data_IF_805342781689
#
_entry.id   IF_805342781689
#
_cell.length_a   1.000
_cell.length_b   1.000
_cell.length_c   1.000
_cell.angle_alpha   90.00
_cell.angle_beta   90.00
_cell.angle_gamma   90.00
#
_symmetry.space_group_name_H-M   'P 1'
#
loop_
_entity.id
_entity.type
_entity.pdbx_description
1 polymer ?
#
# COMPACT_ATOMS: atom_id res chain seq x y z
N UNK A 1 -21.83 -64.03 35.63
CA UNK A 1 -22.01 -62.94 35.39
C UNK A 1 -21.71 -62.37 33.78
N UNK A 2 -22.72 -63.10 33.05
CA UNK A 2 -24.11 -62.39 32.63
C UNK A 2 -23.90 -61.08 32.14
N UNK A 3 -24.06 -60.55 30.94
CA UNK A 3 -24.77 -59.38 30.10
C UNK A 3 -26.58 -59.46 30.23
N UNK A 4 -26.99 -58.81 30.12
CA UNK A 4 -27.17 -57.38 28.78
C UNK A 4 -28.08 -56.06 29.27
N UNK A 5 -27.98 -55.51 28.43
CA UNK A 5 -29.01 -54.70 27.94
C UNK A 5 -29.70 -53.40 28.48
N UNK A 6 -29.71 -52.09 27.84
CA UNK A 6 -30.75 -51.85 26.80
C UNK A 6 -30.76 -50.43 26.07
N UNK A 7 -30.85 -50.06 24.96
CA UNK A 7 -31.86 -49.25 24.07
C UNK A 7 -32.25 -47.88 24.80
N UNK A 8 -32.75 -47.19 23.77
CA UNK A 8 -33.54 -46.85 22.47
C UNK A 8 -33.23 -45.04 22.15
N UNK A 9 -33.11 -44.29 21.02
CA UNK A 9 -33.43 -43.34 20.73
C UNK A 9 -34.87 -43.01 20.35
N UNK A 10 -35.53 -42.43 19.65
CA UNK A 10 -35.14 -40.39 19.69
C UNK A 10 -36.45 -39.99 19.24
N UNK A 11 -36.56 -38.97 19.51
CA UNK A 11 -37.49 -38.23 18.26
C UNK A 11 -38.12 -36.84 18.78
N UNK A 12 -37.30 -35.64 18.44
CA UNK A 12 -38.66 -34.19 17.42
C UNK A 12 -40.07 -34.08 18.23
N UNK A 13 -40.26 -33.02 18.27
CA UNK A 13 -41.33 -32.13 17.93
C UNK A 13 -41.40 -30.31 18.69
N UNK A 14 -41.74 -29.24 18.16
CA UNK A 14 -42.32 -28.87 16.81
C UNK A 14 -42.99 -27.20 17.07
N UNK A 15 -42.20 -26.25 16.13
CA UNK A 15 -43.33 -25.86 15.53
C UNK A 15 -44.42 -24.76 16.35
N UNK A 16 -44.34 -24.07 16.48
CA UNK A 16 -45.19 -22.84 14.94
C UNK A 16 -45.05 -21.51 14.78
N UNK A 17 -44.83 -20.52 13.36
CA UNK A 17 -46.20 -19.61 13.06
C UNK A 17 -45.76 -18.25 13.83
N UNK A 18 -46.41 -17.33 12.94
CA UNK A 18 -46.95 -17.11 11.41
C UNK A 18 -46.30 -15.71 11.11
N UNK A 19 -46.32 -15.05 9.65
CA UNK A 19 -46.61 -14.79 9.27
C UNK A 19 -47.82 -13.28 9.58
N UNK A 20 -47.86 -11.95 8.50
CA UNK A 20 -47.80 -11.37 7.53
C UNK A 20 -48.24 -10.31 7.33
N UNK A 21 -47.87 -9.57 6.49
CA UNK A 21 -48.66 -8.49 5.53
C UNK A 21 -48.73 -7.02 6.60
N UNK A 22 -48.26 -6.45 4.94
CA UNK A 22 -48.42 -5.02 5.00
C UNK A 22 -47.27 -3.94 4.18
N UNK A 23 -47.78 -3.79 2.87
CA UNK A 23 -48.38 -2.38 2.90
C UNK A 23 -48.23 -1.02 2.71
N UNK A 24 -47.46 0.04 1.84
CA UNK A 24 -47.53 0.37 0.81
C UNK A 24 -46.32 1.83 0.38
N UNK A 25 -46.33 2.36 -0.13
CA UNK A 25 -45.08 3.38 -1.19
C UNK A 25 -45.85 4.79 -1.34
N UNK A 26 -44.88 5.88 -1.25
CA UNK A 26 -45.71 7.41 -1.32
C UNK A 26 -44.05 7.97 -1.61
N UNK A 27 -44.06 8.16 -3.45
CA UNK A 27 -44.33 8.95 -4.21
C UNK A 27 -43.63 10.36 -3.98
N UNK A 28 -43.33 10.92 -5.24
CA UNK A 28 -43.06 12.64 -5.51
C UNK A 28 -41.76 12.48 -5.57
N UNK A 29 -40.47 13.41 -6.22
CA UNK A 29 -41.49 14.29 -7.71
C UNK A 29 -40.38 14.91 -8.42
N UNK A 30 -40.42 14.58 -9.34
CA UNK A 30 -39.20 15.29 -10.81
C UNK A 30 -39.61 16.58 -10.59
N UNK A 31 -38.37 17.66 -10.80
CA UNK A 31 -38.38 18.60 -11.29
C UNK A 31 -36.86 18.45 -12.21
N UNK A 32 -37.21 19.41 -13.52
CA UNK A 32 -36.61 19.62 -14.30
C UNK A 32 -36.32 20.87 -15.03
N UNK A 33 -35.47 22.15 -14.74
CA UNK A 33 -35.04 23.21 -14.99
C UNK A 33 -33.94 23.59 -15.57
N UNK A 34 -33.18 23.12 -16.83
CA UNK A 34 -33.05 24.47 -18.24
C UNK A 34 -32.33 25.55 -17.92
N UNK A 35 -31.55 25.71 -18.35
CA UNK A 35 -31.13 27.24 -19.51
C UNK A 35 -30.62 28.35 -18.92
N UNK A 36 -29.87 28.74 -19.20
CA UNK A 36 -29.62 30.04 -20.60
C UNK A 36 -27.62 29.79 -21.12
N UNK A 37 -27.58 29.59 -22.06
CA UNK A 37 -26.50 30.58 -22.91
C UNK A 37 -26.74 31.97 -23.09
N UNK A 38 -25.73 32.63 -22.66
CA UNK A 38 -25.65 34.42 -23.84
C UNK A 38 -23.85 34.38 -24.32
N UNK A 39 -23.73 34.12 -25.44
CA UNK A 39 -23.02 34.37 -26.01
C UNK A 39 -22.55 36.12 -26.78
N UNK A 40 -21.44 36.68 -26.46
CA UNK A 40 -21.25 38.30 -27.15
C UNK A 40 -19.93 38.23 -28.10
N UNK A 41 -20.06 38.36 -29.33
CA UNK A 41 -19.08 38.47 -30.31
C UNK A 41 -18.56 39.98 -30.17
N UNK A 42 -17.33 40.57 -30.62
CA UNK A 42 -16.62 41.36 -31.68
C UNK A 42 -16.50 42.58 -31.26
N UNK A 43 -15.34 43.32 -31.11
CA UNK A 43 -15.06 44.74 -31.59
C UNK A 43 -13.12 44.50 -31.65
N UNK A 44 -13.43 45.58 -33.24
CA UNK A 44 -12.32 45.52 -34.47
C UNK A 44 -11.00 46.35 -33.94
N UNK A 45 -9.85 46.04 -33.94
CA UNK A 45 -9.05 47.19 -34.52
C UNK A 45 -8.29 48.61 -34.28
N UNK A 46 -7.81 49.25 -33.52
CA UNK A 46 -7.02 50.43 -34.28
C UNK A 46 -5.21 50.39 -34.42
N UNK A 47 -4.38 50.69 -35.28
CA UNK A 47 -3.23 50.37 -35.55
C UNK A 47 -2.49 51.62 -34.66
N UNK A 48 -1.28 51.29 -34.32
CA UNK A 48 -0.47 52.53 -34.08
C UNK A 48 1.41 51.65 -33.58
N UNK A 49 2.14 52.09 -34.60
CA UNK A 49 3.10 51.58 -34.86
C UNK A 49 4.06 52.35 -33.54
N UNK A 50 5.14 51.85 -32.76
CA UNK A 50 6.76 51.47 -32.94
C UNK A 50 7.44 51.18 -32.14
N UNK A 51 8.13 50.74 -32.82
CA UNK A 51 10.14 50.20 -32.50
C UNK A 51 10.12 49.73 -31.03
N UNK A 52 10.54 48.34 -30.67
CA UNK A 52 12.02 48.40 -30.57
C UNK A 52 11.80 46.77 -30.26
N UNK A 53 12.97 45.65 -30.97
CA UNK A 53 13.31 44.50 -30.66
C UNK A 53 14.18 44.53 -30.10
N UNK A 54 14.62 43.75 -28.61
CA UNK A 54 15.52 43.12 -28.06
C UNK A 54 15.67 41.84 -28.35
N UNK A 55 16.07 41.17 -28.80
CA UNK A 55 16.70 39.61 -29.41
C UNK A 55 17.49 38.84 -27.96
N UNK A 56 16.41 38.76 -27.19
CA UNK A 56 16.98 37.66 -25.94
C UNK A 56 16.07 36.40 -25.59
N UNK A 57 15.52 35.08 -26.94
CA UNK A 57 14.99 33.85 -26.74
C UNK A 57 16.61 33.75 -25.95
N UNK A 58 15.94 33.59 -24.54
CA UNK A 58 16.79 32.27 -23.89
C UNK A 58 16.60 30.78 -24.80
N UNK A 59 17.83 30.08 -24.38
CA UNK A 59 17.41 28.71 -24.92
C UNK A 59 15.74 28.13 -24.40
N UNK A 60 15.88 27.19 -25.30
CA UNK A 60 14.43 26.80 -24.77
C UNK A 60 15.39 25.72 -23.67
N UNK A 61 14.58 26.10 -22.51
CA UNK A 61 14.69 25.16 -21.03
C UNK A 61 14.00 23.89 -21.95
N UNK A 62 14.63 23.16 -21.81
CA UNK A 62 15.05 21.78 -22.32
C UNK A 62 13.85 20.95 -21.34
N UNK A 63 12.70 20.74 -21.59
CA UNK A 63 11.94 19.79 -20.71
C UNK A 63 12.89 18.52 -20.68
N UNK A 64 13.46 18.43 -20.15
CA UNK A 64 14.54 17.04 -19.76
C UNK A 64 12.87 16.18 -20.46
N UNK A 65 13.05 15.43 -21.58
CA UNK A 65 12.20 14.32 -21.95
C UNK A 65 12.99 13.14 -21.07
N UNK A 66 12.77 12.87 -20.00
CA UNK A 66 12.99 12.12 -19.06
C UNK A 66 11.74 10.92 -19.24
N UNK A 67 12.15 10.13 -20.07
CA UNK A 67 11.31 9.23 -20.65
C UNK A 67 10.85 8.51 -19.00
N UNK A 68 9.68 7.87 -18.66
CA UNK A 68 9.32 7.86 -17.30
C UNK A 68 10.38 6.43 -17.07
N UNK A 69 11.35 6.68 -16.13
CA UNK A 69 12.16 5.70 -15.77
C UNK A 69 11.13 4.93 -14.88
N UNK A 70 11.42 3.74 -14.85
CA UNK A 70 10.54 2.64 -14.63
C UNK A 70 10.24 3.27 -12.92
N UNK A 71 9.43 2.72 -12.36
CA UNK A 71 8.88 3.53 -10.66
C UNK A 71 10.06 2.49 -9.66
N UNK A 72 10.69 3.71 -9.30
CA UNK A 72 11.76 3.12 -7.77
C UNK A 72 10.71 1.58 -7.53
N UNK A 73 11.53 0.52 -6.96
CA UNK A 73 11.43 -1.00 -6.07
C UNK A 73 11.38 -0.43 -4.99
N UNK A 74 10.25 0.40 -3.83
CA UNK A 74 11.36 0.50 -2.69
C UNK A 74 10.74 -0.28 -1.23
N UNK A 75 11.94 -1.37 -0.58
CA UNK A 75 11.40 -1.82 0.64
C UNK A 75 11.43 -1.15 1.54
N UNK A 76 9.96 -1.24 2.40
CA UNK A 76 9.56 -0.34 3.76
C UNK A 76 9.69 -1.59 5.13
N UNK A 77 10.67 -1.63 5.61
CA UNK A 77 10.30 -2.70 6.88
C UNK A 77 10.82 -2.10 8.30
N UNK A 78 10.03 -2.44 9.18
CA UNK A 78 11.22 -2.29 11.03
C UNK A 78 11.85 -3.70 11.01
N UNK A 79 13.20 -3.81 11.76
CA UNK A 79 13.90 -4.75 11.61
C UNK A 79 14.50 -4.76 13.12
N UNK A 80 14.12 -5.66 13.91
CA UNK A 80 14.98 -6.06 15.34
C UNK A 80 16.34 -6.07 14.88
N UNK A 81 17.14 -5.63 16.09
CA UNK A 81 18.89 -6.00 16.06
C UNK A 81 19.20 -7.36 16.05
N UNK A 82 18.31 -8.36 16.19
CA UNK A 82 18.24 -9.80 15.58
C UNK A 82 17.75 -10.29 14.29
N UNK A 83 17.45 -9.14 13.83
CA UNK A 83 16.81 -9.16 12.29
C UNK A 83 15.55 -9.95 12.47
N UNK A 84 14.43 -9.80 13.20
CA UNK A 84 13.19 -9.83 13.59
C UNK A 84 12.65 -9.11 12.99
N UNK A 85 11.27 -9.35 11.98
CA UNK A 85 10.32 -8.30 11.51
C UNK A 85 8.71 -8.93 12.06
N UNK A 86 8.77 -10.07 12.54
CA UNK A 86 7.70 -10.79 13.23
C UNK A 86 7.89 -12.13 13.88
N UNK A 87 6.73 -12.11 14.96
CA UNK A 87 6.53 -13.81 15.54
C UNK A 87 5.19 -13.81 15.39
N UNK A 88 5.23 -15.16 14.65
CA UNK A 88 3.23 -15.89 15.02
C UNK A 88 2.39 -15.07 14.09
N UNK A 89 2.45 -14.59 13.09
CA UNK A 89 1.94 -13.33 12.42
C UNK A 89 1.58 -11.87 13.31
N UNK A 90 2.64 -11.60 13.82
CA UNK A 90 2.78 -9.93 14.65
C UNK A 90 2.98 -9.48 14.56
N UNK A 91 3.71 -8.32 15.04
CA UNK A 91 4.82 -7.64 14.86
C UNK A 91 5.20 -7.81 16.55
N UNK A 92 6.08 -8.39 17.20
CA UNK A 92 6.63 -8.64 18.70
C UNK A 92 6.70 -7.03 19.93
N UNK A 93 6.59 -5.99 19.14
CA UNK A 93 6.35 -4.45 19.45
C UNK A 93 5.10 -3.54 19.18
N UNK A 94 5.36 -2.51 19.80
CA UNK A 94 4.20 -1.55 19.40
C UNK A 94 4.76 0.02 18.99
N UNK A 95 5.17 0.31 18.45
CA UNK A 95 6.04 0.97 17.42
C UNK A 95 5.02 2.54 16.91
N UNK A 96 4.52 3.28 17.17
CA UNK A 96 3.35 4.43 17.35
C UNK A 96 3.99 5.20 16.28
N UNK A 97 5.56 5.11 16.28
CA UNK A 97 6.13 6.04 15.95
C UNK A 97 6.73 5.63 13.93
N UNK A 98 6.81 4.43 14.27
CA UNK A 98 7.38 3.55 13.23
C UNK A 98 5.63 3.53 12.32
N UNK A 99 4.71 3.11 12.60
CA UNK A 99 3.61 3.20 11.81
C UNK A 99 2.95 4.34 11.51
N UNK A 100 3.61 5.58 11.82
CA UNK A 100 3.26 6.81 10.95
C UNK A 100 4.09 7.47 9.83
N UNK A 101 5.32 6.58 10.33
CA UNK A 101 6.27 6.71 8.62
C UNK A 101 6.13 6.39 8.04
N UNK A 102 5.46 4.24 7.83
CA UNK A 102 5.34 3.94 7.17
C UNK A 102 4.05 4.47 6.54
N UNK A 103 2.91 5.02 6.91
CA UNK A 103 2.22 5.81 6.67
C UNK A 103 2.48 6.65 5.74
N UNK A 104 2.99 7.72 5.99
CA UNK A 104 3.88 8.39 5.39
C UNK A 104 4.65 8.19 4.14
N UNK A 105 5.15 7.27 3.82
CA UNK A 105 5.88 6.56 3.18
C UNK A 105 5.43 5.87 1.60
N UNK A 106 4.16 4.88 2.37
CA UNK A 106 3.56 4.27 1.59
C UNK A 106 2.00 5.05 1.41
N UNK A 107 2.04 6.02 1.56
CA UNK A 107 0.09 6.98 1.48
C UNK A 107 0.14 7.34 -0.73
N UNK A 108 -0.72 6.48 -1.33
CA UNK A 108 -0.56 6.82 -2.84
C UNK A 108 -0.06 6.18 -3.79
N UNK A 109 1.18 5.15 -3.12
CA UNK A 109 1.78 4.23 -3.63
C UNK A 109 1.23 2.57 -3.45
N UNK A 110 1.50 2.18 -4.73
CA UNK A 110 0.98 0.97 -4.98
C UNK A 110 1.80 0.03 -3.72
N UNK A 111 1.20 -0.97 -2.77
CA UNK A 111 1.74 -1.99 -2.19
C UNK A 111 1.84 -3.02 -2.13
N UNK A 112 3.25 -3.80 -2.07
CA UNK A 112 3.11 -5.29 -2.52
C UNK A 112 2.99 -6.08 -1.63
N UNK A 113 2.82 -7.05 -0.79
CA UNK A 113 3.03 -7.77 0.44
C UNK A 113 2.70 -9.09 -0.41
N UNK A 114 2.46 -10.36 0.77
CA UNK A 114 2.63 -11.81 0.61
C UNK A 114 1.09 -11.68 1.68
N UNK A 115 0.15 -13.13 0.96
CA UNK A 115 -0.84 -13.23 1.74
C UNK A 115 -0.87 -13.30 3.38
N UNK A 116 0.01 -13.90 4.08
CA UNK A 116 0.35 -13.36 5.50
C UNK A 116 0.34 -12.59 6.24
N UNK A 117 1.15 -11.66 5.24
CA UNK A 117 0.94 -10.23 6.15
C UNK A 117 -0.09 -9.24 6.13
N UNK A 118 -0.46 -9.76 4.78
CA UNK A 118 -1.93 -9.06 4.75
C UNK A 118 -2.93 -9.51 5.80
N UNK A 119 -3.27 -11.00 5.70
CA UNK A 119 -3.82 -11.96 6.79
C UNK A 119 -3.53 -11.21 8.13
N UNK A 120 -2.29 -10.52 8.20
CA UNK A 120 -1.93 -9.97 10.06
C UNK A 120 -2.81 -8.50 10.11
N UNK A 121 -2.64 -7.95 8.72
CA UNK A 121 -3.17 -6.98 8.68
C UNK A 121 -4.46 -6.45 8.43
N UNK A 122 -4.80 -7.76 8.02
CA UNK A 122 -6.34 -7.71 8.17
C UNK A 122 -7.58 -7.23 7.33
N UNK A 123 -6.98 -6.35 6.61
CA UNK A 123 -7.84 -5.73 5.61
C UNK A 123 -6.86 -4.66 4.88
N UNK A 124 -7.35 -4.04 3.61
CA UNK A 124 -6.63 -3.12 2.94
C UNK A 124 -6.29 -2.10 3.52
N UNK A 125 -5.69 -0.96 3.20
CA UNK A 125 -5.02 0.25 4.24
C UNK A 125 -5.43 1.48 3.17
N UNK A 126 -6.57 2.38 3.61
CA UNK A 126 -6.95 3.36 2.58
C UNK A 126 -6.07 4.29 1.95
N UNK A 127 -6.32 4.86 0.81
CA UNK A 127 -5.99 5.50 -0.38
C UNK A 127 -4.42 4.57 -0.55
N UNK A 128 -4.57 3.55 -0.61
CA UNK A 128 -2.83 2.84 -0.95
C UNK A 128 -3.92 1.48 -1.57
N UNK A 129 -3.11 1.29 -2.88
CA UNK A 129 -3.70 0.07 -3.89
C UNK A 129 -2.38 -0.83 -3.16
N UNK A 130 -3.26 -2.08 -2.59
CA UNK A 130 -2.69 -2.76 -2.06
C UNK A 130 -2.94 -4.42 -2.93
N UNK A 131 -1.34 -4.78 -3.39
CA UNK A 131 -1.24 -6.10 -4.31
C UNK A 131 -0.91 -7.06 -3.44
N UNK A 132 -1.67 -8.17 -3.46
CA UNK A 132 -1.19 -9.47 -2.33
C UNK A 132 -0.52 -10.15 -3.88
N UNK A 133 0.46 -11.03 -3.07
CA UNK A 133 1.13 -12.51 -3.86
C UNK A 133 0.66 -13.70 -2.72
N UNK A 134 -0.06 -14.22 -3.87
CA UNK A 134 -0.41 -15.61 -3.39
C UNK A 134 -0.31 -16.62 -4.43
N UNK A 135 -0.05 -18.10 -4.11
CA UNK A 135 -0.29 -19.38 -5.03
C UNK A 135 -1.55 -19.56 -5.35
N UNK A 136 -2.22 -19.37 -4.47
CA UNK A 136 -3.40 -19.86 -4.63
C UNK A 136 -4.74 -18.89 -5.52
N UNK A 137 -4.93 -19.38 -6.60
CA UNK A 137 -5.76 -18.55 -7.33
C UNK A 137 -6.88 -18.24 -7.09
N UNK A 138 -7.82 -19.63 -5.89
CA UNK A 138 -9.08 -19.25 -5.70
C UNK A 138 -9.18 -17.87 -4.74
N UNK A 139 -7.70 -17.80 -3.80
CA UNK A 139 -8.08 -16.42 -2.82
C UNK A 139 -8.57 -15.53 -3.32
N UNK A 140 -9.33 -14.53 -2.62
CA UNK A 140 -9.85 -13.25 -2.87
C UNK A 140 -10.18 -12.51 -1.68
N UNK A 141 -9.75 -11.19 -1.90
CA UNK A 141 -10.43 -10.46 -0.71
C UNK A 141 -10.84 -9.12 -1.16
N UNK A 142 -12.09 -8.17 -0.85
CA UNK A 142 -12.53 -7.60 -0.86
C UNK A 142 -11.43 -6.46 -0.97
N UNK A 143 -11.34 -4.99 -1.97
CA UNK A 143 -10.43 -3.71 -2.09
C UNK A 143 -8.74 -3.78 -2.26
N UNK A 144 -8.78 -5.28 -2.53
CA UNK A 144 -7.33 -6.03 -3.20
C UNK A 144 -7.34 -6.40 -4.23
N UNK A 145 -5.94 -6.36 -5.16
CA UNK A 145 -5.73 -7.29 -5.79
C UNK A 145 -4.72 -8.09 -5.93
N UNK A 146 -4.85 -9.42 -6.55
CA UNK A 146 -3.87 -10.92 -6.23
C UNK A 146 -2.73 -10.79 -7.50
N UNK A 147 -1.60 -11.23 -7.25
CA UNK A 147 -1.05 -11.59 -8.12
C UNK A 147 -0.21 -12.92 -8.10
N UNK A 148 -0.28 -13.90 -9.01
CA UNK A 148 0.74 -15.52 -8.88
C UNK A 148 2.06 -15.42 -8.83
N UNK A 149 2.76 -14.47 -8.16
CA UNK A 149 4.30 -14.50 -8.02
C UNK A 149 4.18 -12.75 -7.93
N UNK A 150 5.89 -12.51 -7.42
CA UNK A 150 6.49 -11.13 -6.93
C UNK A 150 6.70 -10.64 -8.37
N UNK A 151 6.94 -11.18 -9.05
CA UNK A 151 7.17 -10.52 -10.65
C UNK A 151 5.75 -9.82 -11.23
N UNK A 152 5.07 -11.02 -10.70
CA UNK A 152 3.22 -10.67 -11.69
C UNK A 152 2.97 -8.99 -10.80
N UNK A 153 3.21 -9.19 -9.31
CA UNK A 153 3.20 -7.77 -8.43
C UNK A 153 3.57 -7.38 -8.57
N UNK A 154 4.73 -7.01 -8.86
CA UNK A 154 5.69 -5.47 -9.25
C UNK A 154 5.34 -5.23 -10.22
N UNK A 155 5.09 -6.38 -11.55
CA UNK A 155 4.65 -5.11 -12.91
C UNK A 155 3.23 -4.98 -12.75
N UNK A 156 2.76 -5.75 -12.17
CA UNK A 156 1.17 -4.56 -11.90
C UNK A 156 1.27 -3.70 -11.08
N UNK A 157 2.06 -3.37 -10.09
CA UNK A 157 1.97 -2.29 -9.83
C UNK A 157 3.25 -1.17 -9.66
N UNK A 158 4.00 -1.50 -11.26
CA UNK A 158 4.44 -0.52 -12.16
C UNK A 158 3.51 -0.35 -13.03
N UNK A 159 3.00 -0.64 -13.52
CA UNK A 159 1.63 0.10 -14.33
C UNK A 159 0.55 0.78 -13.24
N UNK A 160 0.04 0.82 -12.39
CA UNK A 160 -0.53 0.94 -11.40
C UNK A 160 0.05 2.16 -10.82
N UNK A 161 1.62 2.53 -10.82
CA UNK A 161 1.80 3.75 -9.79
C UNK A 161 2.40 4.24 -11.64
N UNK A 162 2.67 3.93 -12.80
CA UNK A 162 2.93 4.93 -13.99
C UNK A 162 1.27 5.67 -14.58
N UNK A 163 0.45 4.69 -14.12
CA UNK A 163 -0.94 5.65 -14.01
C UNK A 163 -1.46 6.60 -13.31
N UNK A 164 -0.91 6.27 -12.30
CA UNK A 164 -1.28 7.23 -11.31
C UNK A 164 0.02 8.46 -10.93
N UNK A 165 0.89 8.61 -11.86
CA UNK A 165 1.94 9.23 -11.97
C UNK A 165 2.66 9.02 -10.64
N UNK A 166 3.34 8.25 -9.65
CA UNK A 166 3.45 8.15 -8.55
C UNK A 166 5.08 7.01 -8.94
N UNK A 167 6.28 7.98 -8.58
CA UNK A 167 7.17 7.05 -8.80
C UNK A 167 8.12 6.27 -7.97
N UNK A 168 7.19 5.06 -7.45
CA UNK A 168 7.70 4.33 -6.31
C UNK A 168 6.73 3.14 -6.47
N UNK A 169 7.26 1.86 -6.22
CA UNK A 169 6.43 0.62 -5.72
C UNK A 169 6.98 0.33 -3.86
N UNK A 170 5.98 0.19 -3.49
CA UNK A 170 6.22 -0.54 -1.88
C UNK A 170 6.24 -1.45 -1.57
N UNK A 171 7.22 -2.17 -1.56
CA UNK A 171 7.28 -3.83 -0.85
C UNK A 171 7.18 -3.55 0.42
N UNK A 172 6.08 -4.39 0.84
CA UNK A 172 6.05 -4.08 2.48
C UNK A 172 5.71 -5.49 3.52
N UNK A 173 6.25 -6.53 2.99
CA UNK A 173 6.58 -7.73 3.44
C UNK A 173 5.68 -8.96 2.41
N UNK A 174 6.02 -10.10 3.57
CA UNK A 174 6.70 -10.84 4.61
C UNK A 174 7.87 -11.22 3.93
N UNK A 175 8.84 -11.95 5.07
CA UNK A 175 10.45 -11.97 4.62
C UNK A 175 10.37 -12.83 3.61
N UNK A 176 9.81 -13.71 2.96
CA UNK A 176 9.92 -14.76 1.36
C UNK A 176 9.58 -13.20 0.34
N UNK A 177 8.77 -12.44 0.81
CA UNK A 177 8.55 -11.38 -0.26
C UNK A 177 9.60 -10.31 -0.38
N UNK A 178 10.30 -9.91 1.16
CA UNK A 178 11.35 -8.98 0.99
C UNK A 178 12.85 -10.26 0.72
N UNK A 179 13.37 -11.05 0.65
CA UNK A 179 14.18 -11.84 0.72
C UNK A 179 14.47 -11.94 -1.51
N UNK A 180 12.99 -11.93 -1.75
CA UNK A 180 12.58 -12.38 -3.38
C UNK A 180 12.92 -10.92 -4.16
N UNK A 181 12.14 -9.67 -2.93
CA UNK A 181 12.38 -8.52 -3.72
C UNK A 181 13.73 -7.82 -3.73
N UNK A 182 14.65 -7.69 -2.39
CA UNK A 182 16.09 -6.94 -2.26
C UNK A 182 16.68 -7.25 -3.21
N UNK A 183 16.95 -7.99 -4.06
CA UNK A 183 18.01 -8.34 -5.69
C UNK A 183 17.68 -6.87 -6.27
N UNK A 184 16.65 -6.75 -6.03
CA UNK A 184 16.28 -6.28 -7.19
C UNK A 184 15.46 -4.35 -6.97
N UNK A 185 15.52 -4.10 -5.71
CA UNK A 185 15.13 -3.26 -4.96
C UNK A 185 16.34 -2.02 -5.33
N UNK A 186 15.89 -0.64 -5.36
CA UNK A 186 16.48 0.62 -5.86
C UNK A 186 17.01 1.04 -4.67
N UNK A 187 15.95 0.65 -3.08
CA UNK A 187 15.63 1.77 -1.53
C UNK A 187 15.69 0.90 -0.96
N UNK A 188 15.71 0.86 0.50
CA UNK A 188 15.42 0.52 1.47
C UNK A 188 15.34 1.61 2.36
N UNK A 189 13.96 1.40 2.93
CA UNK A 189 13.34 2.19 3.64
C UNK A 189 13.36 1.47 5.25
N UNK A 190 14.06 1.63 5.94
CA UNK A 190 14.35 0.68 7.47
C UNK A 190 13.89 1.26 8.42
N UNK A 191 13.43 0.92 9.46
CA UNK A 191 13.12 1.19 10.79
C UNK A 191 13.72 0.37 11.75
N UNK A 192 15.19 0.99 12.00
CA UNK A 192 16.20 -0.23 13.10
C UNK A 192 14.89 -0.40 14.54
N UNK A 193 14.79 -1.12 15.05
CA UNK A 193 13.90 -1.43 15.97
C UNK A 193 14.99 -1.77 17.18
N UNK A 194 15.39 -0.69 18.31
CA UNK A 194 16.02 -1.00 19.56
C UNK A 194 15.79 -2.40 20.52
N UNK A 195 15.59 -3.85 19.66
CA UNK A 195 14.95 -5.00 20.60
C UNK A 195 15.71 -5.84 20.05
N UNK A 196 15.58 -7.27 20.72
CA UNK A 196 16.11 -8.56 20.30
C UNK A 196 14.65 -9.45 20.39
N UNK A 197 14.05 -9.62 20.23
CA UNK A 197 12.57 -10.36 20.66
C UNK A 197 12.67 -11.73 19.67
N UNK A 198 12.31 -12.60 20.19
CA UNK A 198 11.66 -13.92 19.37
C UNK A 198 10.83 -14.02 18.75
N UNK A 199 11.57 -14.59 17.05
CA UNK A 199 10.36 -14.18 16.16
C UNK A 199 10.91 -15.35 15.29
N UNK A 200 9.55 -15.54 14.07
CA UNK A 200 9.45 -16.88 12.98
C UNK A 200 9.70 -16.01 11.57
N UNK A 201 9.80 -15.01 11.51
CA UNK A 201 10.21 -13.85 10.49
C UNK A 201 11.12 -13.18 10.33
N UNK A 202 12.27 -12.87 9.39
CA UNK A 202 13.03 -11.95 9.22
C UNK A 202 13.59 -11.41 8.21
N UNK A 203 14.28 -10.12 8.34
CA UNK A 203 14.24 -9.49 7.39
C UNK A 203 15.75 -10.36 5.99
N UNK A 204 15.79 -10.17 5.22
CA UNK A 204 17.09 -10.40 4.73
C UNK A 204 18.53 -9.41 5.17
N UNK A 205 19.52 -10.38 5.19
CA UNK A 205 20.97 -9.16 5.87
C UNK A 205 20.89 -8.45 4.24
N UNK A 206 20.86 -6.77 4.88
CA UNK A 206 21.51 -5.95 4.20
C UNK A 206 22.85 -5.61 4.31
N UNK A 207 23.45 -6.20 2.85
CA UNK A 207 24.85 -6.00 2.70
C UNK A 207 25.38 -4.81 2.40
N UNK A 208 26.36 -4.31 3.11
CA UNK A 208 26.83 -2.78 2.94
C UNK A 208 27.94 -2.88 2.10
N UNK A 209 28.57 -3.65 1.09
CA UNK A 209 29.12 -4.06 -0.06
C UNK A 209 27.93 -3.88 -1.09
N UNK A 210 26.57 -3.82 -1.31
CA UNK A 210 25.48 -3.85 -2.39
C UNK A 210 24.84 -2.42 -1.86
N UNK A 211 24.92 -2.21 -0.34
CA UNK A 211 23.86 -0.72 0.21
C UNK A 211 25.04 0.29 0.75
N UNK A 212 24.38 1.78 0.02
CA UNK A 212 24.67 2.34 1.25
C UNK A 212 24.07 3.17 2.19
N UNK A 213 23.99 3.45 3.26
CA UNK A 213 23.18 4.38 3.85
C UNK A 213 23.68 5.93 3.21
N UNK A 214 22.48 6.63 2.91
CA UNK A 214 22.11 7.88 2.74
C UNK A 214 21.96 8.58 3.75
N UNK A 215 20.43 8.16 4.62
CA UNK A 215 19.76 9.37 5.88
C UNK A 215 19.57 8.18 7.22
N UNK A 216 19.74 8.90 8.05
CA UNK A 216 20.04 8.26 9.37
C UNK A 216 18.75 9.52 9.93
N UNK A 217 17.94 9.25 10.90
CA UNK A 217 17.46 9.83 12.33
C UNK A 217 16.84 9.14 13.14
N UNK A 218 17.53 9.55 14.21
CA UNK A 218 16.80 8.78 15.72
C UNK A 218 15.77 9.67 16.35
N UNK A 219 14.62 9.67 16.37
CA UNK A 219 13.65 10.15 16.74
C UNK A 219 13.58 10.32 18.63
N UNK A 220 13.30 10.85 18.88
CA UNK A 220 12.95 11.08 20.10
C UNK A 220 11.92 9.47 20.17
N UNK A 221 11.65 8.60 21.56
CA UNK A 221 10.41 7.82 21.86
C UNK A 221 9.33 8.25 22.52
N UNK A 222 8.50 7.75 20.94
CA UNK A 222 6.91 7.90 21.29
C UNK A 222 6.43 7.57 22.50
N UNK A 223 5.79 8.35 23.40
CA UNK A 223 4.83 7.72 24.30
C UNK A 223 3.98 6.05 24.32
N UNK A 224 4.11 5.76 23.27
CA UNK A 224 3.22 4.98 22.77
C UNK A 224 4.37 4.02 22.20
N UNK A 225 5.33 4.48 22.05
CA UNK A 225 6.32 3.13 21.36
C UNK A 225 6.77 2.19 22.52
N UNK A 226 7.24 0.97 22.38
CA UNK A 226 7.24 0.21 23.34
C UNK A 226 8.80 -0.07 23.37
N UNK A 227 9.97 0.57 22.44
CA UNK A 227 11.59 1.18 22.60
C UNK A 227 12.03 1.84 21.50
N UNK A 228 12.94 2.28 21.64
CA UNK A 228 13.81 3.29 20.92
C UNK A 228 14.21 2.52 19.57
N UNK A 229 13.84 3.42 18.18
CA UNK A 229 14.13 3.54 17.11
C UNK A 229 15.04 4.40 16.41
N UNK A 230 15.92 3.77 15.06
CA UNK A 230 16.43 4.31 14.40
C UNK A 230 15.60 4.70 12.67
N UNK A 231 15.43 5.55 12.14
CA UNK A 231 15.13 5.54 10.85
C UNK A 231 16.65 5.43 9.85
N UNK A 232 16.22 4.69 9.12
CA UNK A 232 17.12 4.42 8.09
C UNK A 232 16.95 4.54 7.06
N UNK A 233 17.56 5.04 5.92
CA UNK A 233 17.40 4.95 4.30
C UNK A 233 18.79 4.89 3.12
N UNK A 234 18.72 3.86 2.52
CA UNK A 234 19.69 3.02 1.90
C UNK A 234 19.34 3.71 0.40
N UNK A 235 20.24 3.40 -0.34
CA UNK A 235 20.33 3.71 -1.74
C UNK A 235 21.61 2.28 -2.15
N UNK A 236 21.10 1.43 -3.68
CA UNK A 236 21.94 0.33 -3.66
C UNK A 236 23.31 1.26 -4.45
N UNK A 237 24.15 0.45 -4.11
CA UNK A 237 25.34 1.10 -4.91
C UNK A 237 25.04 0.83 -6.12
N UNK A 238 26.06 1.72 -7.23
CA UNK A 238 26.11 1.53 -8.78
C UNK A 238 27.35 0.53 -9.11
#
# INVERSE_FOLDING_TARGET
>A
MELPAAESLPLRSRIAAHAASGRTPTRGFVIILTARLRAGRFCAISRSANKSRPKNEGPPVSASSASPSAPALVLVAAVAENGVIGAKGDMPWRLSSDLKRFKRLTLGHPMVMGRKTFESIGRPLPGRTTIVVTRDANWTRDGVLTAPSLEAAIERAAKIAAADGVEAVMVVGGGEIYAAALPRADRLEITRVHASPDGDAHFPRIDEDVWREVAHETPERGANDSTDVTFLSYRRKR
#
